data_IF_823464346266
#
_entry.id   IF_823464346266
#
_cell.length_a   1.000
_cell.length_b   1.000
_cell.length_c   1.000
_cell.angle_alpha   90.00
_cell.angle_beta   90.00
_cell.angle_gamma   90.00
#
_symmetry.space_group_name_H-M   'P 1'
#
loop_
_entity.id
_entity.type
_entity.pdbx_description
1 polymer ?
#
# COMPACT_ATOMS: atom_id res chain seq x y z
N UNK A 1 9.00 -9.35 17.32
CA UNK A 1 7.76 -8.47 16.97
C UNK A 1 6.84 -8.73 16.71
N UNK A 2 5.82 -8.07 17.77
CA UNK A 2 4.82 -8.62 17.95
C UNK A 2 3.85 -7.46 16.97
N UNK A 3 2.94 -7.67 16.28
CA UNK A 3 1.85 -7.60 14.98
C UNK A 3 0.75 -6.51 16.16
N UNK A 4 0.26 -5.91 16.61
CA UNK A 4 -0.95 -5.39 17.00
C UNK A 4 -2.20 -5.26 15.94
N UNK A 5 -1.85 -4.57 15.07
CA UNK A 5 -3.32 -4.25 13.94
C UNK A 5 -2.77 -4.04 12.38
N UNK A 6 -3.29 -4.84 11.66
CA UNK A 6 -2.71 -4.46 10.14
C UNK A 6 -3.89 -3.53 9.40
N UNK A 7 -3.46 -2.44 8.79
CA UNK A 7 -3.62 -1.39 8.22
C UNK A 7 -3.63 -1.80 6.65
N UNK A 8 -4.76 -0.88 5.69
CA UNK A 8 -4.65 -1.44 4.66
C UNK A 8 -5.14 0.11 3.98
N UNK A 9 -3.76 0.34 3.43
CA UNK A 9 -3.33 1.73 2.89
C UNK A 9 -3.60 1.69 1.51
N UNK A 10 -4.30 2.77 0.71
CA UNK A 10 -4.40 2.63 -0.59
C UNK A 10 -4.70 3.95 -0.96
N UNK A 11 -4.30 4.48 -2.48
CA UNK A 11 -5.27 4.94 -3.39
C UNK A 11 -5.26 4.56 -4.81
N UNK A 12 -6.74 4.53 -4.72
CA UNK A 12 -7.24 3.42 -5.44
C UNK A 12 -8.18 4.41 -6.44
N UNK A 13 -8.13 4.84 -7.50
CA UNK A 13 -9.21 6.11 -8.42
C UNK A 13 -10.09 4.64 -8.47
N UNK A 14 -9.92 3.59 -9.27
CA UNK A 14 -10.95 2.86 -10.37
C UNK A 14 -10.85 1.44 -9.19
N UNK A 15 -10.73 1.19 -7.64
CA UNK A 15 -11.49 0.65 -7.15
C UNK A 15 -10.46 -0.82 -6.82
N UNK A 16 -9.58 -1.00 -8.13
CA UNK A 16 -8.33 -2.61 -8.28
C UNK A 16 -8.07 -2.37 -7.06
N UNK A 17 -7.40 -1.41 -6.93
CA UNK A 17 -6.39 -1.23 -6.26
C UNK A 17 -7.05 -1.41 -4.30
N UNK A 18 -8.14 -0.85 -4.23
CA UNK A 18 -8.72 -1.30 -3.49
C UNK A 18 -8.72 -2.73 -2.57
N UNK A 19 -9.47 -3.36 -3.71
CA UNK A 19 -9.54 -4.48 -4.22
C UNK A 19 -8.27 -5.45 -3.45
N UNK A 20 -7.28 -5.28 -4.03
CA UNK A 20 -6.27 -6.11 -3.88
C UNK A 20 -5.52 -5.75 -2.82
N UNK A 21 -5.53 -4.35 -2.49
CA UNK A 21 -4.42 -4.30 -0.88
C UNK A 21 -5.53 -5.14 -0.01
N UNK A 22 -7.19 -4.84 0.28
CA UNK A 22 -8.12 -5.23 1.16
C UNK A 22 -7.32 -6.71 1.62
N UNK A 23 -7.31 -7.22 0.39
CA UNK A 23 -7.68 -9.03 0.22
C UNK A 23 -6.18 -9.29 0.84
N UNK A 24 -5.03 -8.49 0.26
CA UNK A 24 -3.70 -8.82 1.11
C UNK A 24 -4.04 -8.73 2.64
N UNK A 25 -4.49 -7.16 3.17
CA UNK A 25 -4.38 -6.98 4.63
C UNK A 25 -5.44 -7.85 4.86
N UNK A 26 -6.85 -8.13 4.90
CA UNK A 26 -7.75 -8.85 5.51
C UNK A 26 -6.99 -10.90 5.26
N UNK A 27 -5.74 -11.00 4.83
CA UNK A 27 -5.32 -12.74 4.64
C UNK A 27 -4.25 -12.26 5.95
N UNK A 28 -3.63 -10.96 6.28
CA UNK A 28 -2.72 -11.05 7.18
C UNK A 28 -3.13 -11.19 8.56
N UNK A 29 -4.21 -9.88 8.43
CA UNK A 29 -5.11 -9.98 9.62
C UNK A 29 -5.46 -10.97 10.37
N UNK A 30 -6.02 -12.19 9.38
CA UNK A 30 -6.61 -13.44 9.85
C UNK A 30 -5.93 -14.59 10.38
N UNK A 31 -4.55 -14.00 9.80
CA UNK A 31 -3.50 -14.87 10.20
C UNK A 31 -2.96 -14.83 11.53
N UNK A 32 -2.81 -13.73 11.62
CA UNK A 32 -2.31 -12.70 12.57
C UNK A 32 -2.94 -12.50 14.06
N UNK A 33 -4.12 -12.81 13.56
CA UNK A 33 -5.44 -12.57 14.74
C UNK A 33 -5.66 -11.37 15.37
N UNK A 34 -5.14 -10.28 14.43
CA UNK A 34 -5.51 -8.90 15.09
C UNK A 34 -6.26 -7.97 14.31
N UNK A 35 -6.88 -7.11 15.02
CA UNK A 35 -8.04 -5.83 13.59
C UNK A 35 -7.17 -5.64 12.62
N UNK A 36 -7.96 -5.08 11.53
CA UNK A 36 -7.86 -4.40 10.14
C UNK A 36 -8.17 -3.31 10.26
N UNK A 37 -7.74 -1.87 10.21
CA UNK A 37 -7.85 -0.78 10.05
C UNK A 37 -7.54 -0.72 8.46
N UNK A 38 -8.39 0.57 7.57
CA UNK A 38 -8.15 0.87 6.32
C UNK A 38 -8.08 2.60 6.45
N UNK A 39 -7.19 2.86 5.44
CA UNK A 39 -6.74 4.38 5.22
C UNK A 39 -6.94 4.70 3.69
N UNK A 40 -7.51 5.01 3.29
CA UNK A 40 -7.90 5.43 2.14
C UNK A 40 -7.69 6.81 1.37
N UNK A 41 -6.69 6.71 0.89
CA UNK A 41 -6.31 8.38 0.77
C UNK A 41 -6.49 8.22 -1.16
N UNK A 42 -7.17 7.92 -1.61
CA UNK A 42 -7.86 8.27 -3.00
C UNK A 42 -8.07 9.87 -3.29
N UNK A 43 -9.07 10.12 -2.45
CA UNK A 43 -9.39 11.92 -2.12
C UNK A 43 -8.41 12.61 -1.98
N UNK A 44 -8.55 14.16 -2.40
CA UNK A 44 -7.42 15.20 -1.70
C UNK A 44 -7.95 15.47 -0.62
N UNK A 45 -9.54 15.24 0.15
CA UNK A 45 -9.95 15.55 1.28
C UNK A 45 -9.42 14.50 2.40
N UNK A 46 -8.89 13.31 1.93
CA UNK A 46 -8.05 12.57 2.98
C UNK A 46 -6.69 12.09 2.90
N UNK A 47 -5.99 13.51 2.07
CA UNK A 47 -4.23 13.54 2.16
C UNK A 47 -4.52 14.92 3.03
N UNK A 48 -5.29 15.40 4.23
CA UNK A 48 -5.45 16.69 4.63
C UNK A 48 -3.95 16.68 5.89
N UNK A 49 -4.30 15.90 6.51
CA UNK A 49 -3.00 15.30 7.80
C UNK A 49 -2.31 14.11 7.71
N UNK A 50 -1.13 14.54 7.70
CA UNK A 50 -0.32 12.88 7.86
C UNK A 50 -0.73 11.73 9.00
N UNK A 51 -0.04 10.54 8.49
CA UNK A 51 -0.32 9.71 8.92
C UNK A 51 0.69 8.85 9.76
N UNK A 52 1.05 8.71 10.89
CA UNK A 52 2.07 8.51 11.94
C UNK A 52 1.50 6.92 11.90
N UNK A 53 2.29 5.34 11.71
CA UNK A 53 2.34 4.48 12.27
C UNK A 53 3.20 3.90 13.15
N UNK A 54 3.01 2.52 14.22
CA UNK A 54 3.86 2.47 15.48
C UNK A 54 4.63 0.96 14.99
N UNK A 55 5.47 0.57 15.68
CA UNK A 55 5.91 -0.76 15.48
C UNK A 55 5.17 -2.04 15.27
N UNK A 56 4.06 -2.02 15.98
CA UNK A 56 3.29 -2.89 16.08
C UNK A 56 2.04 -2.94 15.11
N UNK A 57 2.04 -1.85 13.98
CA UNK A 57 1.43 -1.84 13.01
C UNK A 57 1.90 -2.43 12.01
N UNK A 58 1.29 -3.51 10.83
CA UNK A 58 1.60 -3.73 9.77
C UNK A 58 0.68 -3.49 8.69
N UNK A 59 2.09 -2.38 7.52
CA UNK A 59 0.93 -1.70 6.73
C UNK A 59 1.04 -2.34 5.31
N UNK A 60 -0.13 -2.59 4.65
CA UNK A 60 -0.11 -3.26 3.59
C UNK A 60 -0.46 -2.11 2.70
N UNK A 61 0.64 -1.37 1.66
CA UNK A 61 0.19 0.21 1.10
C UNK A 61 -0.17 -0.02 -0.31
N UNK A 62 -0.98 0.36 -0.79
CA UNK A 62 -1.35 -0.31 -2.46
C UNK A 62 -1.32 1.12 -2.93
N UNK A 63 -0.90 1.20 -4.52
CA UNK A 63 -1.21 1.83 -5.41
C UNK A 63 -1.00 1.31 -6.88
N UNK A 64 -1.70 2.19 -7.77
CA UNK A 64 -1.91 1.84 -9.23
C UNK A 64 -0.14 2.11 -9.61
N UNK A 65 0.02 1.69 -10.62
CA UNK A 65 1.21 1.87 -11.94
C UNK A 65 0.37 2.71 -13.07
N UNK A 66 1.52 4.10 -13.61
CA UNK A 66 0.59 4.96 -14.26
C UNK A 66 2.44 4.92 -15.20
N UNK A 67 2.55 4.63 -16.57
CA UNK A 67 3.76 4.97 -17.14
C UNK A 67 4.90 3.91 -16.68
N UNK A 68 4.75 2.84 -15.90
CA UNK A 68 5.51 1.79 -15.02
C UNK A 68 6.31 2.80 -13.40
N UNK A 69 5.23 3.99 -13.54
CA UNK A 69 5.62 4.42 -11.88
C UNK A 69 4.71 4.81 -11.03
N UNK A 70 5.05 4.83 -9.69
CA UNK A 70 4.11 5.36 -8.92
C UNK A 70 3.62 6.61 -9.37
N UNK A 71 2.38 6.98 -9.39
CA UNK A 71 1.58 8.00 -10.03
C UNK A 71 2.09 9.74 -9.84
N UNK A 72 2.11 10.04 -10.65
CA UNK A 72 3.28 11.41 -10.00
C UNK A 72 2.30 12.10 -9.01
N UNK A 73 0.71 12.10 -9.51
CA UNK A 73 0.00 13.04 -8.56
C UNK A 73 0.47 12.75 -7.14
N UNK A 74 -0.03 11.36 -6.75
CA UNK A 74 0.81 10.89 -5.33
C UNK A 74 1.69 10.86 -4.64
N UNK A 75 2.96 11.12 -5.59
CA UNK A 75 4.04 10.87 -5.21
C UNK A 75 4.37 11.31 -4.13
N UNK A 76 4.60 13.23 -4.17
CA UNK A 76 4.75 13.95 -3.29
C UNK A 76 4.14 13.27 -1.51
N UNK A 77 2.81 12.81 -1.97
CA UNK A 77 2.07 12.47 -0.20
C UNK A 77 2.71 11.37 0.07
N UNK A 78 2.68 10.12 -0.80
CA UNK A 78 3.87 9.08 -0.46
C UNK A 78 5.32 9.34 0.25
N UNK A 79 5.54 10.45 -0.27
CA UNK A 79 6.65 10.96 0.53
C UNK A 79 6.38 11.81 1.70
N UNK A 80 5.67 12.11 2.60
CA UNK A 80 5.50 13.41 3.17
C UNK A 80 4.06 12.93 4.27
N UNK A 81 3.25 12.01 3.56
CA UNK A 81 2.12 11.71 4.12
C UNK A 81 2.12 10.46 4.89
N UNK A 82 3.08 9.41 5.52
CA UNK A 82 3.00 8.57 5.70
C UNK A 82 4.57 8.57 6.49
N UNK A 83 4.66 8.30 7.88
CA UNK A 83 5.63 7.79 8.43
C UNK A 83 5.52 6.32 9.34
N UNK A 84 6.73 5.85 9.61
CA UNK A 84 7.08 4.79 9.82
C UNK A 84 8.07 5.02 11.32
N UNK A 85 7.43 3.90 12.59
CA UNK A 85 8.72 3.35 13.04
C UNK A 85 9.33 2.23 13.53
N UNK A 86 10.00 2.00 12.12
CA UNK A 86 10.30 0.96 12.27
C UNK A 86 9.36 -0.31 11.77
N UNK A 87 8.00 0.28 11.02
CA UNK A 87 6.64 -0.12 10.87
C UNK A 87 7.35 -1.21 9.67
N UNK A 88 6.96 -2.26 9.73
CA UNK A 88 7.12 -2.98 8.64
C UNK A 88 5.57 -2.87 7.61
N UNK A 89 5.85 -2.86 6.07
CA UNK A 89 5.14 -2.36 5.25
C UNK A 89 5.24 -3.55 4.22
N UNK A 90 4.34 -4.04 3.98
CA UNK A 90 4.36 -4.64 2.73
C UNK A 90 3.58 -3.35 1.36
N UNK A 91 4.48 -3.05 0.44
CA UNK A 91 4.15 -2.42 -0.63
C UNK A 91 3.55 -3.06 -1.76
N UNK A 92 2.71 -2.50 -2.23
CA UNK A 92 2.00 -3.32 -3.63
C UNK A 92 1.32 -2.26 -4.69
N UNK A 93 1.84 -2.94 -5.82
CA UNK A 93 1.47 -1.85 -6.95
C UNK A 93 0.53 -2.82 -7.62
N UNK A 94 -0.81 -2.50 -8.15
CA UNK A 94 -1.52 -3.35 -9.48
C UNK A 94 -0.97 -2.37 -10.47
N UNK A 95 -0.75 -3.22 -11.36
CA UNK A 95 -0.71 -3.11 -13.01
C UNK A 95 -1.87 -3.42 -13.86
N UNK A 96 -2.03 -2.61 -14.85
CA UNK A 96 -2.73 -3.17 -16.36
C UNK A 96 -1.82 -4.16 -16.70
N UNK A 97 -1.73 -3.80 -18.09
CA UNK A 97 -1.72 -4.89 -19.34
C UNK A 97 -0.08 -4.55 -19.36
N UNK A 98 0.66 -4.28 -19.05
CA UNK A 98 2.31 -3.44 -19.14
C UNK A 98 2.43 -3.60 -17.66
N UNK A 99 3.91 -4.38 -17.94
CA UNK A 99 4.83 -4.67 -16.32
C UNK A 99 4.98 -3.30 -16.00
N UNK A 100 4.97 -3.69 -14.39
CA UNK A 100 5.21 -2.55 -13.95
C UNK A 100 6.58 -1.73 -13.07
N UNK A 101 7.39 -1.99 -14.29
CA UNK A 101 8.92 -1.53 -14.48
C UNK A 101 9.50 -1.21 -12.96
N UNK A 102 9.86 0.07 -12.64
CA UNK A 102 10.43 0.48 -11.39
C UNK A 102 9.44 0.66 -10.44
N UNK A 103 7.81 0.50 -10.61
CA UNK A 103 7.41 1.12 -9.86
C UNK A 103 7.15 0.60 -8.27
N UNK A 104 7.36 -0.95 -7.90
CA UNK A 104 7.55 -1.61 -6.78
C UNK A 104 8.30 -1.26 -5.97
N UNK A 105 10.04 -0.78 -6.76
CA UNK A 105 10.82 -0.56 -6.20
C UNK A 105 10.95 0.83 -5.68
N UNK A 106 10.22 1.60 -6.22
CA UNK A 106 9.93 3.49 -5.91
C UNK A 106 8.96 3.09 -5.18
N UNK A 107 8.07 2.61 -4.61
CA UNK A 107 7.14 2.80 -3.87
C UNK A 107 7.93 2.15 -2.18
N UNK A 108 9.04 0.59 -2.80
CA UNK A 108 9.52 0.66 -1.45
C UNK A 108 9.97 1.56 -0.92
N UNK A 109 10.67 2.13 -1.69
CA UNK A 109 12.14 3.18 -1.49
C UNK A 109 11.60 4.23 -0.89
N UNK A 110 11.12 4.53 -1.12
CA UNK A 110 10.24 6.16 -0.21
C UNK A 110 9.60 5.60 1.12
N UNK A 111 8.99 4.67 0.99
CA UNK A 111 8.68 4.19 2.59
C UNK A 111 10.01 3.76 3.27
N UNK A 112 10.87 3.37 2.90
CA UNK A 112 12.02 3.01 3.50
C UNK A 112 12.41 4.17 4.39
N UNK A 113 12.24 5.17 3.45
CA UNK A 113 13.13 6.93 3.63
C UNK A 113 12.11 7.38 4.99
N UNK A 114 10.90 7.20 4.79
CA UNK A 114 9.90 7.24 6.02
C UNK A 114 9.62 6.80 7.52
N UNK A 115 10.74 5.50 7.35
CA UNK A 115 10.85 5.04 8.66
C UNK A 115 10.35 3.44 8.45
N UNK A 116 9.52 3.09 7.87
CA UNK A 116 9.45 1.73 7.49
C UNK A 116 10.53 0.96 6.88
N UNK A 117 9.75 -0.60 7.47
CA UNK A 117 10.92 -1.48 6.94
C UNK A 117 9.84 -2.96 5.91
N UNK A 118 10.49 -2.55 4.74
CA UNK A 118 9.72 -3.34 3.55
C UNK A 118 9.83 -4.98 4.05
N UNK A 119 8.79 -5.66 4.02
CA UNK A 119 8.85 -7.10 4.57
C UNK A 119 8.77 -7.66 3.30
N UNK A 120 7.93 -7.38 2.86
CA UNK A 120 7.94 -8.16 1.19
C UNK A 120 6.88 -7.11 0.29
N UNK A 121 6.79 -7.54 -0.84
CA UNK A 121 6.25 -6.45 -2.08
C UNK A 121 5.16 -7.64 -2.94
N UNK A 122 4.39 -6.39 -3.40
CA UNK A 122 3.72 -7.67 -4.18
C UNK A 122 3.13 -6.73 -5.50
N UNK A 123 3.83 -7.15 -6.78
CA UNK A 123 3.19 -6.24 -7.70
C UNK A 123 2.26 -7.38 -8.34
N UNK A 124 0.71 -6.82 -8.67
CA UNK A 124 -0.32 -7.78 -8.69
C UNK A 124 -1.08 -6.98 -10.45
N UNK A 125 -1.31 -7.93 -11.66
CA UNK A 125 -1.70 -7.67 -12.53
C UNK A 125 -3.46 -7.27 -12.64
N UNK A 126 -4.23 -6.15 -12.78
CA UNK A 126 -5.57 -6.39 -12.48
C UNK A 126 -6.20 -7.03 -13.11
N UNK A 127 -5.50 -7.51 -14.24
CA UNK A 127 -6.44 -8.69 -15.03
C UNK A 127 -6.60 -9.67 -14.12
N UNK A 128 -5.92 -10.17 -13.64
CA UNK A 128 -6.08 -11.27 -12.40
C UNK A 128 -7.13 -10.93 -11.20
N UNK A 129 -7.15 -9.94 -11.17
CA UNK A 129 -8.32 -9.69 -10.35
C UNK A 129 -9.84 -10.05 -10.38
N UNK A 130 -10.11 -9.63 -12.02
CA UNK A 130 -11.29 -9.77 -12.44
C UNK A 130 -11.20 -11.08 -13.04
N UNK A 131 -10.15 -11.91 -13.27
CA UNK A 131 -10.10 -12.70 -14.44
C UNK A 131 -11.08 -13.87 -14.33
N UNK A 132 -11.82 -14.32 -13.05
CA UNK A 132 -12.29 -15.46 -12.75
C UNK A 132 -13.66 -15.55 -12.37
N UNK A 133 -14.62 -14.58 -13.45
CA UNK A 133 -15.75 -13.97 -13.29
C UNK A 133 -16.64 -15.10 -13.46
#
# INVERSE_FOLDING_TARGET
MKISRVWAVYFSPTGNVKEVTNLIAKKLSGELSVPLEQWDFTLPDNRKSAKAFEKEDLVVFGTPVYAGRVPNKILPWVQQGFTGDHTPVVPVVVFGNRNFDDALMELKQELEKNGFLAAAGAAVASSHVFSDK
#
